data_IF_517239492353
#
_entry.id   IF_517239492353
#
_cell.length_a   1.000
_cell.length_b   1.000
_cell.length_c   1.000
_cell.angle_alpha   90.00
_cell.angle_beta   90.00
_cell.angle_gamma   90.00
#
_symmetry.space_group_name_H-M   'P 1'
#
loop_
_entity.id
_entity.type
_entity.pdbx_description
1 polymer ?
#
# COMPACT_ATOMS: atom_id res chain seq x y z
N UNK A 1 5.65 15.26 17.10
CA UNK A 1 5.64 13.58 16.82
C UNK A 1 6.57 13.33 16.07
N UNK A 2 7.27 14.18 15.39
CA UNK A 2 8.70 14.06 14.88
C UNK A 2 9.42 13.00 16.02
N UNK A 3 9.92 13.57 17.01
CA UNK A 3 10.64 12.36 18.05
C UNK A 3 10.48 11.56 18.48
N UNK A 4 8.84 10.79 17.99
CA UNK A 4 8.52 9.29 18.49
C UNK A 4 8.62 9.30 17.55
N UNK A 5 8.40 8.85 16.41
CA UNK A 5 9.05 8.52 15.05
C UNK A 5 10.52 7.42 15.37
N UNK A 6 11.36 9.26 15.39
CA UNK A 6 12.47 9.47 15.71
C UNK A 6 13.14 7.83 16.70
N UNK A 7 12.14 8.41 17.64
CA UNK A 7 12.61 6.88 18.79
C UNK A 7 12.45 5.40 18.80
N UNK A 8 11.63 5.48 17.77
CA UNK A 8 10.78 3.89 17.44
C UNK A 8 11.67 3.64 16.47
N UNK A 9 12.32 4.10 15.30
CA UNK A 9 12.82 4.40 14.00
C UNK A 9 14.04 3.56 14.51
N UNK A 10 14.96 4.33 15.15
CA UNK A 10 16.11 4.10 15.97
C UNK A 10 16.34 2.49 17.12
N UNK A 11 14.82 1.64 17.25
CA UNK A 11 14.80 0.47 17.91
C UNK A 11 15.53 0.03 16.57
N UNK A 12 16.74 -0.63 17.15
CA UNK A 12 17.70 -1.76 16.58
C UNK A 12 17.40 -3.19 16.79
N UNK A 13 16.44 -3.60 17.33
CA UNK A 13 15.85 -4.87 18.32
C UNK A 13 15.32 -5.57 16.54
N UNK A 14 14.75 -5.07 15.47
CA UNK A 14 14.95 -5.97 13.71
C UNK A 14 15.90 -5.86 13.25
N UNK A 15 16.83 -5.78 13.51
CA UNK A 15 17.84 -5.69 12.80
C UNK A 15 18.77 -6.55 13.13
N UNK A 16 19.15 -8.17 12.27
CA UNK A 16 20.01 -9.03 12.69
C UNK A 16 21.08 -8.67 12.10
N UNK A 17 22.35 -8.88 12.72
CA UNK A 17 23.90 -8.78 12.27
C UNK A 17 24.60 -7.72 12.50
N UNK A 18 24.32 -6.53 13.30
CA UNK A 18 24.01 -5.01 13.21
C UNK A 18 25.49 -5.31 14.47
N UNK A 19 26.64 -4.38 13.80
CA UNK A 19 27.81 -4.31 14.16
C UNK A 19 27.64 -3.83 15.81
N UNK A 20 28.81 -4.56 16.87
CA UNK A 20 28.04 -3.84 18.26
C UNK A 20 28.79 -2.28 18.48
N UNK A 21 29.67 -1.79 17.72
CA UNK A 21 29.63 0.14 17.49
C UNK A 21 28.55 0.57 16.85
N UNK A 22 27.48 -0.14 16.39
CA UNK A 22 26.57 0.49 15.49
C UNK A 22 25.27 0.28 16.48
N UNK A 23 24.78 -0.86 17.38
CA UNK A 23 24.40 -1.16 18.61
C UNK A 23 23.86 -0.06 19.87
N UNK A 24 25.49 0.28 19.77
CA UNK A 24 26.17 1.41 21.05
C UNK A 24 25.83 2.76 20.56
N UNK A 25 26.19 3.38 19.14
CA UNK A 25 25.47 4.64 18.47
C UNK A 25 23.93 4.74 18.39
N UNK A 26 23.24 3.23 18.39
CA UNK A 26 21.69 3.42 18.39
C UNK A 26 20.87 3.37 19.50
N UNK A 27 21.67 2.80 21.05
CA UNK A 27 20.96 3.28 21.97
C UNK A 27 21.53 4.36 22.84
N UNK A 28 22.81 5.02 22.29
CA UNK A 28 22.81 6.36 22.62
C UNK A 28 21.67 6.95 21.78
N UNK A 29 21.96 7.27 20.72
CA UNK A 29 20.79 7.96 19.84
C UNK A 29 19.68 7.74 20.53
N UNK A 30 18.99 6.77 20.91
CA UNK A 30 17.46 6.35 21.09
C UNK A 30 17.28 7.03 22.29
N UNK A 31 18.41 6.99 23.44
CA UNK A 31 18.20 7.60 24.89
C UNK A 31 18.46 9.06 24.44
N UNK A 32 19.07 9.70 24.04
CA UNK A 32 18.95 11.23 23.40
C UNK A 32 17.85 11.81 22.49
N UNK A 33 17.04 11.02 21.95
CA UNK A 33 15.87 11.41 21.51
C UNK A 33 14.74 11.33 22.48
N UNK A 34 14.65 10.29 23.67
CA UNK A 34 13.95 10.05 24.97
C UNK A 34 13.80 10.89 25.76
N UNK A 35 15.05 11.41 25.65
CA UNK A 35 15.42 12.76 26.83
C UNK A 35 14.13 14.01 25.95
N UNK A 36 14.65 14.45 24.61
CA UNK A 36 14.10 15.01 24.08
C UNK A 36 12.89 15.19 23.70
N UNK A 37 11.92 13.62 23.87
CA UNK A 37 10.85 13.70 23.38
C UNK A 37 10.35 14.21 25.18
N UNK A 38 10.69 13.63 26.17
CA UNK A 38 10.29 13.84 27.13
C UNK A 38 10.05 15.30 27.79
N UNK A 39 11.30 15.67 27.42
CA UNK A 39 11.03 17.88 27.65
C UNK A 39 10.15 17.88 27.03
N UNK A 40 10.28 17.28 25.46
CA UNK A 40 9.40 18.45 24.64
C UNK A 40 7.71 18.19 24.93
N UNK A 41 7.51 17.21 25.53
CA UNK A 41 5.80 16.71 25.81
C UNK A 41 5.73 17.23 27.66
N UNK A 42 6.73 17.04 28.18
CA UNK A 42 6.49 17.89 29.52
C UNK A 42 6.27 18.97 29.76
N UNK A 43 7.35 19.66 29.32
CA UNK A 43 7.72 20.91 29.67
C UNK A 43 7.11 21.95 28.24
N UNK A 44 6.74 21.73 26.88
CA UNK A 44 6.95 22.39 25.77
C UNK A 44 5.40 22.35 25.40
N UNK A 45 4.47 20.79 25.57
CA UNK A 45 3.33 20.57 25.61
C UNK A 45 2.55 20.32 26.53
N UNK A 46 2.98 20.42 27.75
CA UNK A 46 2.54 20.20 28.92
C UNK A 46 1.56 19.13 29.02
N UNK A 47 2.00 17.64 28.14
CA UNK A 47 0.70 16.77 28.28
C UNK A 47 2.13 15.67 28.60
N UNK A 48 2.27 15.36 29.87
CA UNK A 48 3.16 14.29 30.42
C UNK A 48 2.81 12.83 30.10
N UNK A 49 1.51 12.92 29.69
CA UNK A 49 1.32 11.61 29.63
C UNK A 49 1.02 11.36 27.98
N UNK A 50 2.29 11.27 27.81
CA UNK A 50 2.35 10.74 26.18
C UNK A 50 2.66 9.20 25.97
N UNK A 51 2.84 8.51 26.51
CA UNK A 51 2.79 7.05 26.61
C UNK A 51 1.49 6.20 25.88
N UNK A 52 0.39 7.03 25.40
CA UNK A 52 -0.63 6.28 24.88
C UNK A 52 -0.58 6.56 23.39
N UNK A 53 -0.05 7.42 23.21
CA UNK A 53 0.48 8.15 21.40
C UNK A 53 1.33 7.76 21.31
N UNK A 54 2.73 6.90 22.37
CA UNK A 54 3.88 6.08 21.84
C UNK A 54 3.08 5.06 21.12
N UNK A 55 2.22 3.93 22.09
CA UNK A 55 1.49 3.31 21.88
C UNK A 55 0.60 3.01 20.31
N UNK A 56 -0.38 4.31 19.87
CA UNK A 56 -0.61 4.38 19.29
C UNK A 56 0.22 4.43 18.09
N UNK A 57 1.44 4.97 17.50
CA UNK A 57 2.44 4.85 17.02
C UNK A 57 2.98 3.98 16.20
N UNK A 58 3.24 2.75 17.46
CA UNK A 58 3.97 1.64 17.09
C UNK A 58 3.03 0.87 16.48
N UNK A 59 1.63 0.99 17.03
CA UNK A 59 0.39 -0.39 16.37
C UNK A 59 0.57 0.04 14.94
N UNK A 60 1.05 1.15 14.52
CA UNK A 60 0.50 1.59 13.05
C UNK A 60 1.66 1.51 12.46
N UNK A 61 3.29 1.09 13.06
CA UNK A 61 4.35 1.25 12.14
C UNK A 61 4.17 -0.45 12.20
N UNK A 62 3.66 -0.94 13.51
CA UNK A 62 3.71 -2.43 13.31
C UNK A 62 2.88 -3.32 11.84
N UNK A 63 1.75 -2.09 11.74
CA UNK A 63 0.88 -2.53 11.10
C UNK A 63 1.02 -2.65 9.47
N UNK A 64 2.06 -1.69 9.50
CA UNK A 64 2.84 -0.94 8.08
C UNK A 64 4.16 -2.05 7.73
N UNK A 65 4.86 -2.60 8.33
CA UNK A 65 5.38 -3.20 8.61
C UNK A 65 4.68 -4.83 8.54
N UNK A 66 3.84 -4.87 8.88
CA UNK A 66 3.26 -6.40 8.26
C UNK A 66 3.10 -5.88 6.28
N UNK A 67 2.09 -5.29 6.34
CA UNK A 67 1.96 -4.77 5.06
C UNK A 67 2.49 -4.93 4.42
N UNK A 68 3.95 -4.40 4.24
CA UNK A 68 4.81 -3.73 3.32
C UNK A 68 6.04 -5.72 2.96
N UNK A 69 5.71 -6.09 4.32
CA UNK A 69 6.71 -7.71 4.24
C UNK A 69 5.56 -8.86 2.74
N UNK A 70 4.49 -8.23 3.40
CA UNK A 70 3.35 -8.81 2.35
C UNK A 70 3.60 -9.10 1.06
N UNK A 71 3.50 -7.57 0.87
CA UNK A 71 3.66 -7.23 -0.57
C UNK A 71 4.92 -7.22 -1.31
N UNK A 72 5.90 -7.24 -0.61
CA UNK A 72 7.52 -7.66 -0.81
C UNK A 72 7.34 -9.30 -1.60
N UNK A 73 7.29 -9.85 -0.65
CA UNK A 73 6.63 -11.53 -0.77
C UNK A 73 5.93 -11.65 -2.59
N UNK A 74 4.60 -11.15 -2.23
CA UNK A 74 3.92 -11.45 -3.31
C UNK A 74 4.44 -11.01 -4.77
N UNK A 75 5.44 -10.10 -4.62
CA UNK A 75 5.98 -9.46 -6.03
C UNK A 75 6.90 -10.46 -6.46
N UNK A 76 7.94 -11.09 -5.63
CA UNK A 76 9.13 -12.28 -5.72
C UNK A 76 8.55 -13.19 -6.93
N UNK A 77 7.42 -13.95 -6.09
CA UNK A 77 6.84 -15.09 -6.93
C UNK A 77 6.29 -15.20 -8.41
N UNK A 78 6.09 -13.16 -8.86
CA UNK A 78 5.82 -13.17 -10.36
C UNK A 78 6.75 -13.03 -11.09
N UNK A 79 7.19 -13.63 -11.65
CA UNK A 79 8.03 -14.05 -12.84
C UNK A 79 8.15 -15.18 -13.57
N UNK A 80 7.00 -15.87 -13.83
CA UNK A 80 6.77 -17.36 -14.39
C UNK A 80 6.28 -17.73 -15.42
N UNK A 81 4.83 -16.74 -15.17
CA UNK A 81 3.68 -16.69 -16.10
C UNK A 81 3.88 -16.00 -18.07
N UNK A 82 4.68 -15.00 -18.11
CA UNK A 82 4.46 -14.33 -19.05
C UNK A 82 5.46 -15.29 -20.38
N UNK A 83 5.89 -16.13 -20.15
CA UNK A 83 6.65 -16.85 -21.21
C UNK A 83 6.30 -18.07 -22.52
N UNK A 84 4.87 -18.21 -21.78
CA UNK A 84 4.13 -19.74 -22.07
C UNK A 84 2.99 -19.20 -23.26
N UNK A 85 2.46 -17.70 -23.20
CA UNK A 85 1.25 -17.05 -23.91
C UNK A 85 2.03 -16.60 -25.14
N UNK A 86 3.07 -16.55 -25.21
CA UNK A 86 3.81 -16.20 -26.80
C UNK A 86 4.28 -17.76 -27.86
N UNK A 87 4.16 -18.84 -27.05
CA UNK A 87 4.14 -20.05 -27.93
C UNK A 87 3.12 -20.55 -28.63
N UNK A 88 1.29 -20.49 -27.99
CA UNK A 88 0.43 -20.72 -28.16
C UNK A 88 -0.08 -20.55 -29.51
N UNK A 89 0.03 -19.01 -29.94
CA UNK A 89 0.11 -18.17 -31.07
C UNK A 89 0.77 -18.62 -32.54
N UNK A 90 1.93 -19.47 -32.44
CA UNK A 90 2.65 -19.76 -33.96
C UNK A 90 2.01 -21.20 -34.34
N UNK A 91 0.88 -21.50 -33.87
CA UNK A 91 0.14 -22.85 -34.29
C UNK A 91 -1.35 -22.46 -34.87
N UNK A 92 -1.09 -21.74 -36.11
CA UNK A 92 -2.54 -21.80 -36.97
C UNK A 92 -2.15 -22.60 -38.04
N UNK A 93 -2.78 -23.48 -38.71
CA UNK A 93 -2.58 -23.88 -40.04
C UNK A 93 -3.57 -22.68 -40.59
N UNK A 94 -2.90 -22.33 -41.99
CA UNK A 94 -3.32 -21.98 -42.91
C UNK A 94 -4.53 -22.84 -43.45
N UNK A 95 -5.86 -22.36 -43.28
CA UNK A 95 -7.18 -23.03 -44.11
C UNK A 95 -7.39 -21.78 -45.01
N UNK A 96 -7.46 -22.52 -45.93
CA UNK A 96 -7.30 -22.69 -47.26
C UNK A 96 -8.41 -21.77 -47.74
N UNK A 97 -8.61 -20.55 -48.65
CA UNK A 97 -9.64 -19.66 -49.30
C UNK A 97 -10.60 -20.94 -50.02
N UNK A 98 -11.40 -20.18 -50.04
CA UNK A 98 -12.73 -20.60 -51.10
C UNK A 98 -13.37 -19.53 -51.17
N UNK A 99 -13.28 -18.72 -52.12
CA UNK A 99 -13.89 -17.55 -52.68
C UNK A 99 -15.72 -18.36 -52.50
N UNK A 100 -16.65 -17.53 -52.35
CA UNK A 100 -17.64 -17.18 -53.22
C UNK A 100 -18.57 -16.15 -52.55
N UNK A 101 -19.24 -15.64 -53.52
CA UNK A 101 -19.54 -13.96 -54.34
C UNK A 101 -21.28 -13.92 -54.28
N UNK A 102 -21.55 -13.04 -54.07
CA UNK A 102 -23.14 -12.66 -54.34
C UNK A 102 -24.17 -12.47 -52.79
N UNK A 103 -24.57 -11.83 -52.47
CA UNK A 103 -25.05 -10.62 -52.92
C UNK A 103 -25.61 -9.54 -52.16
N UNK A 104 -26.09 -8.42 -52.14
CA UNK A 104 -27.23 -7.71 -51.69
C UNK A 104 -28.40 -7.89 -50.60
N UNK A 105 -28.30 -6.79 -49.45
CA UNK A 105 -29.11 -6.40 -48.90
C UNK A 105 -28.72 -5.98 -47.27
N UNK A 106 -30.03 -4.65 -47.51
CA UNK A 106 -30.13 -3.57 -46.90
C UNK A 106 -30.02 -3.59 -45.53
N UNK A 107 -29.16 -2.62 -45.11
CA UNK A 107 -29.59 -1.15 -43.63
C UNK A 107 -30.96 -1.86 -43.19
N UNK A 108 -30.63 -1.87 -41.69
CA UNK A 108 -31.38 -1.01 -40.77
C UNK A 108 -30.62 -1.04 -39.28
N UNK A 109 -30.34 0.15 -39.16
CA UNK A 109 -29.80 0.61 -37.66
C UNK A 109 -30.53 0.45 -36.39
N UNK A 110 -30.58 0.23 -35.28
CA UNK A 110 -31.62 0.59 -33.83
C UNK A 110 -30.42 1.66 -33.35
N UNK A 111 -31.07 3.02 -32.93
CA UNK A 111 -30.81 3.97 -32.18
C UNK A 111 -31.05 3.01 -31.20
N UNK A 112 -30.22 2.84 -29.89
CA UNK A 112 -30.17 2.58 -28.39
C UNK A 112 -29.94 3.48 -27.54
N UNK A 113 -30.65 5.17 -26.91
CA UNK A 113 -30.37 5.98 -25.90
C UNK A 113 -30.68 4.83 -24.95
N UNK A 114 -29.66 5.40 -23.79
CA UNK A 114 -30.34 5.45 -22.53
C UNK A 114 -29.30 6.14 -21.48
N UNK A 115 -29.41 7.18 -21.14
CA UNK A 115 -28.61 7.89 -20.02
C UNK A 115 -29.14 7.74 -18.63
N UNK A 116 -28.74 7.10 -17.85
CA UNK A 116 -29.39 7.21 -16.09
C UNK A 116 -27.97 7.70 -15.44
N UNK A 117 -27.58 9.09 -15.10
CA UNK A 117 -27.96 9.68 -14.38
C UNK A 117 -28.27 8.94 -12.86
N UNK A 118 -27.52 9.17 -11.80
CA UNK A 118 -27.98 9.26 -10.67
C UNK A 118 -26.96 10.02 -9.97
N UNK A 119 -26.70 11.22 -9.57
CA UNK A 119 -26.51 12.21 -8.43
C UNK A 119 -27.24 11.92 -6.96
N UNK A 120 -26.63 11.88 -6.00
CA UNK A 120 -26.93 11.36 -4.34
C UNK A 120 -26.37 11.69 -3.81
N UNK A 121 -25.13 12.67 -3.49
CA UNK A 121 -25.38 13.76 -2.23
C UNK A 121 -25.48 13.23 -0.93
N UNK A 122 -24.61 13.87 -0.29
CA UNK A 122 -24.53 14.21 1.26
C UNK A 122 -25.77 13.99 2.29
N UNK A 123 -25.54 12.99 3.20
CA UNK A 123 -26.15 14.16 4.52
C UNK A 123 -26.08 12.58 5.43
N UNK A 124 -25.80 12.60 6.63
CA UNK A 124 -25.62 13.55 7.81
C UNK A 124 -25.71 13.22 8.65
N UNK A 125 -24.57 13.47 10.11
CA UNK A 125 -24.84 13.09 11.56
C UNK A 125 -25.96 13.09 12.29
N UNK A 126 -25.91 12.09 13.20
CA UNK A 126 -26.69 12.51 14.07
C UNK A 126 -25.88 11.50 15.22
N UNK A 127 -25.48 11.63 16.52
CA UNK A 127 -25.14 11.04 17.50
C UNK A 127 -26.34 11.35 18.24
N UNK A 128 -26.92 10.48 19.34
CA UNK A 128 -27.87 10.48 20.29
C UNK A 128 -27.63 10.61 21.84
N UNK A 129 -27.68 11.06 22.87
CA UNK A 129 -27.43 11.40 24.16
C UNK A 129 -27.14 10.57 24.59
#
# INVERSE_FOLDING_TARGET
MVFMLGYIMCNHQDIPELSPDAIKVSDDLSHQISNEMHRYYTYEMKQPIYSNRLVQIIKIIDAAKISTRSAFVRNLEAPSRRKEIRQQERAIPSVARRMESHSSGHSQRPCGVNATKNEGCYQGQRIPD
#
